data_IF_880001781876
#
_entry.id   IF_880001781876
#
_cell.length_a   1.000
_cell.length_b   1.000
_cell.length_c   1.000
_cell.angle_alpha   90.00
_cell.angle_beta   90.00
_cell.angle_gamma   90.00
#
_symmetry.space_group_name_H-M   'P 1'
#
loop_
_entity.id
_entity.type
_entity.pdbx_description
1 polymer ?
#
# COMPACT_ATOMS: atom_id res chain seq x y z
N UNK A 1 3.64 -11.33 -24.25
CA UNK A 1 3.32 -12.67 -22.89
C UNK A 1 1.76 -11.99 -22.70
N UNK A 2 1.16 -13.62 -21.85
CA UNK A 2 -0.11 -13.31 -21.22
C UNK A 2 -0.29 -13.80 -19.70
N UNK A 3 -0.36 -12.41 -19.03
CA UNK A 3 -0.38 -12.71 -17.10
C UNK A 3 -1.76 -12.89 -16.45
N UNK A 4 -2.11 -13.52 -15.95
CA UNK A 4 -3.03 -13.19 -15.14
C UNK A 4 -2.77 -13.22 -13.62
N UNK A 5 -3.16 -11.74 -13.35
CA UNK A 5 -2.80 -11.03 -11.85
C UNK A 5 -4.14 -11.58 -11.07
N UNK A 6 -4.15 -11.55 -9.88
CA UNK A 6 -5.05 -12.46 -8.82
C UNK A 6 -4.79 -11.33 -7.74
N UNK A 7 -5.98 -10.55 -7.03
CA UNK A 7 -5.89 -9.92 -5.85
C UNK A 7 -7.15 -9.88 -5.74
N UNK A 8 -7.76 -9.50 -4.01
CA UNK A 8 -9.18 -9.18 -3.88
C UNK A 8 -9.30 -7.63 -3.91
N UNK A 9 -8.99 -7.06 -3.70
CA UNK A 9 -8.85 -5.84 -4.49
C UNK A 9 -7.91 -5.01 -5.38
N UNK A 10 -8.81 -4.75 -6.68
CA UNK A 10 -8.10 -4.15 -7.83
C UNK A 10 -7.55 -2.87 -7.89
N UNK A 11 -6.72 -2.60 -8.41
CA UNK A 11 -5.28 -3.63 -8.27
C UNK A 11 -4.07 -4.01 -7.57
N UNK A 12 -4.40 -3.63 -5.97
CA UNK A 12 -3.73 -3.83 -4.63
C UNK A 12 -2.27 -3.44 -5.67
N UNK A 13 -1.45 -4.40 -4.51
CA UNK A 13 0.23 -3.82 -4.72
C UNK A 13 0.85 -3.92 -6.38
N UNK A 14 -0.15 -4.64 -7.33
CA UNK A 14 0.30 -4.52 -8.63
C UNK A 14 -0.19 -3.37 -9.51
N UNK A 15 -0.63 -1.93 -9.47
CA UNK A 15 -0.75 -0.97 -9.89
C UNK A 15 0.45 -0.57 -10.53
N UNK A 16 1.84 -0.30 -10.31
CA UNK A 16 3.08 0.12 -10.44
C UNK A 16 3.45 -1.27 -12.27
N UNK A 17 3.59 -2.27 -11.27
CA UNK A 17 3.70 -3.39 -12.56
C UNK A 17 3.19 -3.61 -13.50
N UNK A 18 1.74 -3.71 -13.42
CA UNK A 18 0.58 -3.38 -14.51
C UNK A 18 0.67 -2.67 -15.74
N UNK A 19 0.99 -1.44 -15.04
CA UNK A 19 0.77 0.05 -15.49
C UNK A 19 2.18 -0.18 -16.75
N UNK A 20 3.67 -0.74 -15.89
CA UNK A 20 4.59 -0.62 -16.65
C UNK A 20 4.76 -1.95 -17.88
N UNK A 21 3.84 -3.17 -17.44
CA UNK A 21 4.00 -3.53 -18.65
C UNK A 21 2.71 -3.55 -19.71
N UNK A 22 1.68 -2.54 -19.62
CA UNK A 22 0.84 -2.06 -20.58
C UNK A 22 1.58 -0.72 -21.31
N UNK A 23 2.78 -0.12 -20.52
CA UNK A 23 3.20 1.23 -21.19
C UNK A 23 4.00 0.55 -22.20
N UNK A 24 5.04 -0.76 -22.00
CA UNK A 24 5.44 -1.45 -23.25
C UNK A 24 4.87 -2.09 -24.03
N UNK A 25 3.62 -2.25 -23.70
CA UNK A 25 2.76 -2.75 -24.55
C UNK A 25 3.04 -4.14 -24.95
N UNK A 26 2.19 -5.06 -26.13
CA UNK A 26 2.63 -6.39 -26.93
C UNK A 26 2.12 -7.25 -26.07
N UNK A 27 1.94 -7.13 -24.12
CA UNK A 27 1.61 -8.04 -22.94
C UNK A 27 -0.26 -8.18 -23.23
N UNK A 28 -0.73 -9.51 -22.88
CA UNK A 28 -2.08 -9.22 -22.47
C UNK A 28 -2.22 -9.68 -21.33
N UNK A 29 -3.16 -8.88 -20.33
CA UNK A 29 -3.31 -9.19 -18.98
C UNK A 29 -4.75 -8.60 -18.73
N UNK A 30 -4.44 -10.03 -17.93
CA UNK A 30 -6.35 -10.40 -16.84
C UNK A 30 -6.22 -10.33 -15.55
N UNK A 31 -7.12 -9.49 -15.30
CA UNK A 31 -6.71 -9.21 -13.66
C UNK A 31 -8.30 -10.26 -13.36
N UNK A 32 -8.09 -10.51 -12.52
CA UNK A 32 -8.67 -11.71 -11.34
C UNK A 32 -9.07 -10.95 -9.84
N UNK A 33 -10.31 -10.56 -9.82
CA UNK A 33 -10.61 -9.63 -8.39
C UNK A 33 -11.90 -10.09 -7.99
N UNK A 34 -12.08 -9.99 -6.75
CA UNK A 34 -13.91 -9.62 -6.18
C UNK A 34 -14.55 -8.10 -6.93
N UNK A 35 -15.62 -8.18 -6.61
CA UNK A 35 -16.22 -6.69 -7.58
C UNK A 35 -15.97 -5.83 -7.05
N UNK A 36 -15.62 -4.52 -7.72
CA UNK A 36 -15.31 -3.57 -7.27
C UNK A 36 -15.17 -2.58 -8.53
N UNK A 37 -15.16 -1.13 -8.47
CA UNK A 37 -15.58 0.38 -9.63
C UNK A 37 -14.24 0.45 -10.51
N UNK A 38 -13.19 0.18 -9.71
CA UNK A 38 -12.02 0.08 -10.23
C UNK A 38 -11.76 0.01 -11.54
N UNK A 39 -10.48 0.45 -12.13
CA UNK A 39 -10.38 0.47 -13.81
C UNK A 39 -8.92 0.67 -14.14
N UNK A 40 -8.45 -0.19 -15.13
CA UNK A 40 -7.36 0.29 -15.96
C UNK A 40 -6.94 -0.02 -17.17
N UNK A 41 -7.46 0.99 -18.20
CA UNK A 41 -7.20 0.83 -19.09
C UNK A 41 -6.91 0.21 -19.84
N UNK A 42 -6.45 -0.94 -20.88
CA UNK A 42 -5.91 -2.48 -21.49
C UNK A 42 -5.92 -3.56 -20.13
N UNK A 43 -6.24 -3.60 -19.48
CA UNK A 43 -6.57 -4.89 -18.02
C UNK A 43 -8.07 -4.94 -18.79
N UNK A 44 -8.02 -6.67 -18.94
CA UNK A 44 -9.07 -7.40 -18.95
C UNK A 44 -9.62 -7.45 -17.87
N UNK A 45 -10.22 -6.93 -16.90
CA UNK A 45 -10.73 -7.47 -15.41
C UNK A 45 -12.05 -9.00 -15.42
N UNK A 46 -11.37 -9.98 -14.49
CA UNK A 46 -12.60 -10.95 -14.43
C UNK A 46 -13.12 -10.48 -12.74
N UNK A 47 -13.71 -10.97 -12.81
CA UNK A 47 -14.44 -10.78 -10.96
C UNK A 47 -15.20 -12.39 -10.64
N UNK A 48 -14.71 -12.59 -9.65
CA UNK A 48 -15.14 -14.05 -8.84
C UNK A 48 -16.53 -13.55 -7.96
N UNK A 49 -16.91 -14.21 -7.27
CA UNK A 49 -17.86 -13.53 -6.60
C UNK A 49 -17.14 -14.31 -4.88
N UNK A 50 -17.73 -13.05 -4.16
CA UNK A 50 -16.91 -13.20 -2.89
C UNK A 50 -17.15 -14.45 -2.06
N UNK A 51 -17.34 -15.20 -1.47
CA UNK A 51 -16.87 -16.61 -1.18
C UNK A 51 -17.99 -15.94 0.48
N UNK A 52 -18.77 -17.01 0.29
CA UNK A 52 -20.14 -16.96 1.46
C UNK A 52 -19.60 -16.83 2.95
N UNK A 53 -19.99 -16.39 4.30
CA UNK A 53 -19.56 -16.74 5.40
C UNK A 53 -19.11 -17.67 5.95
N UNK A 54 -17.98 -18.07 6.97
CA UNK A 54 -18.07 -19.58 7.18
C UNK A 54 -19.06 -19.90 8.27
N UNK A 55 -19.57 -20.73 7.91
CA UNK A 55 -20.71 -21.64 8.82
C UNK A 55 -20.50 -21.39 10.22
N UNK A 56 -21.37 -21.19 11.45
CA UNK A 56 -20.85 -21.24 12.68
C UNK A 56 -20.40 -22.23 13.62
N UNK A 57 -20.81 -23.62 12.75
CA UNK A 57 -20.03 -25.11 13.30
C UNK A 57 -18.65 -24.94 12.73
N UNK A 58 -18.02 -24.51 12.07
CA UNK A 58 -16.71 -24.57 11.59
C UNK A 58 -15.99 -24.21 13.10
N UNK A 59 -14.60 -24.89 13.65
CA UNK A 59 -13.98 -24.98 14.52
C UNK A 59 -13.39 -23.82 14.78
N UNK A 60 -13.68 -22.74 15.76
CA UNK A 60 -12.64 -21.97 16.11
C UNK A 60 -11.38 -21.40 15.02
N UNK A 61 -10.27 -21.85 15.52
CA UNK A 61 -9.11 -22.34 14.92
C UNK A 61 -9.10 -22.33 13.46
N UNK A 62 -10.18 -23.35 13.29
CA UNK A 62 -10.16 -23.59 11.69
C UNK A 62 -10.40 -22.09 10.35
N UNK A 63 -11.44 -20.96 11.15
CA UNK A 63 -12.05 -20.44 10.44
C UNK A 63 -11.33 -19.73 9.42
N UNK A 64 -10.46 -19.00 9.85
CA UNK A 64 -9.64 -18.28 8.69
C UNK A 64 -9.12 -19.32 7.76
N UNK A 65 -9.14 -20.49 8.26
CA UNK A 65 -8.54 -21.21 6.78
C UNK A 65 -9.53 -21.99 5.80
N UNK A 66 -10.50 -22.36 6.78
CA UNK A 66 -11.85 -22.50 6.26
C UNK A 66 -12.19 -21.12 4.85
N UNK A 67 -12.36 -20.14 5.24
CA UNK A 67 -12.25 -19.22 4.01
C UNK A 67 -11.13 -19.20 3.22
N UNK A 68 -10.12 -19.58 3.87
CA UNK A 68 -8.98 -19.76 2.45
C UNK A 68 -9.19 -20.39 1.43
N UNK A 69 -10.36 -21.76 1.86
CA UNK A 69 -10.32 -23.08 1.24
C UNK A 69 -11.41 -22.54 0.43
N UNK A 70 -12.35 -21.52 0.67
CA UNK A 70 -13.49 -20.92 0.33
C UNK A 70 -12.95 -20.44 -0.93
N UNK A 71 -12.08 -19.58 -1.04
CA UNK A 71 -11.49 -18.16 -1.87
C UNK A 71 -11.05 -19.22 -2.53
N UNK A 72 -10.30 -19.77 -2.12
CA UNK A 72 -9.77 -21.09 -3.04
C UNK A 72 -10.82 -21.40 -4.35
N UNK A 73 -11.77 -21.88 -3.62
CA UNK A 73 -12.94 -23.02 -4.57
C UNK A 73 -13.36 -21.30 -6.00
N UNK A 74 -13.70 -20.05 -4.92
CA UNK A 74 -14.16 -18.80 -6.15
C UNK A 74 -12.93 -18.36 -7.48
N UNK A 75 -11.62 -18.52 -6.57
CA UNK A 75 -9.87 -18.29 -7.70
C UNK A 75 -10.63 -19.46 -8.45
N UNK A 76 -10.99 -20.94 -8.46
CA UNK A 76 -10.70 -22.06 -9.37
C UNK A 76 -12.01 -21.43 -10.26
N UNK A 77 -13.37 -21.33 -9.95
CA UNK A 77 -14.45 -21.23 -10.51
C UNK A 77 -14.09 -19.73 -11.73
N UNK A 78 -13.47 -18.57 -11.04
CA UNK A 78 -12.82 -17.29 -11.91
C UNK A 78 -11.99 -17.62 -12.72
N UNK A 79 -10.52 -18.72 -12.43
CA UNK A 79 -10.21 -19.27 -13.44
C UNK A 79 -10.71 -20.15 -14.59
N UNK A 80 -11.74 -21.19 -14.10
CA UNK A 80 -12.32 -21.16 -15.37
C UNK A 80 -13.14 -20.73 -16.24
N UNK A 81 -13.77 -19.31 -15.28
CA UNK A 81 -14.26 -18.39 -16.83
C UNK A 81 -13.20 -17.87 -17.66
N UNK A 82 -11.82 -17.74 -17.21
CA UNK A 82 -10.91 -17.10 -17.87
C UNK A 82 -10.65 -18.43 -19.04
N UNK A 83 -10.15 -19.53 -18.67
CA UNK A 83 -9.69 -20.69 -19.47
C UNK A 83 -11.26 -20.97 -20.70
N UNK A 84 -12.15 -20.75 -20.34
CA UNK A 84 -13.26 -20.79 -21.08
C UNK A 84 -13.48 -19.55 -22.39
N UNK A 85 -12.57 -18.50 -21.73
CA UNK A 85 -12.83 -17.40 -22.85
C UNK A 85 -11.63 -17.35 -23.77
N UNK A 86 -10.61 -18.69 -23.78
CA UNK A 86 -9.43 -19.03 -24.57
C UNK A 86 -8.78 -18.43 -24.19
N UNK A 87 -8.23 -17.83 -23.06
CA UNK A 87 -7.02 -17.51 -22.35
C UNK A 87 -6.58 -18.75 -21.30
N UNK A 88 -5.30 -18.59 -21.69
CA UNK A 88 -3.81 -19.21 -21.23
C UNK A 88 -2.69 -18.52 -20.79
N UNK A 89 -2.59 -18.15 -19.21
CA UNK A 89 -1.42 -17.41 -18.97
C UNK A 89 -0.34 -18.08 -19.13
N UNK A 90 1.05 -17.07 -19.31
CA UNK A 90 2.23 -17.30 -19.50
C UNK A 90 2.63 -17.45 -17.91
N UNK A 91 2.05 -16.79 -16.99
CA UNK A 91 2.72 -16.88 -15.55
C UNK A 91 1.69 -16.15 -14.72
N UNK A 92 1.08 -16.81 -13.48
CA UNK A 92 0.50 -16.30 -12.66
C UNK A 92 1.03 -15.63 -11.46
N UNK A 93 0.56 -14.36 -10.79
CA UNK A 93 0.99 -13.43 -10.35
C UNK A 93 -0.47 -12.86 -9.43
N UNK A 94 0.07 -12.65 -8.07
CA UNK A 94 -0.95 -12.73 -7.19
C UNK A 94 -0.59 -12.44 -5.45
N UNK A 95 -1.84 -12.21 -4.88
CA UNK A 95 -1.68 -12.04 -3.45
C UNK A 95 -1.65 -13.49 -2.97
N UNK A 96 -1.11 -14.08 -2.22
CA UNK A 96 -1.13 -16.03 -1.88
C UNK A 96 -1.85 -15.67 -0.37
N UNK A 97 -2.17 -14.94 0.77
CA UNK A 97 -2.24 -14.90 2.00
C UNK A 97 -3.82 -15.05 1.91
N UNK A 98 -4.66 -15.34 0.75
CA UNK A 98 -6.32 -15.42 1.38
C UNK A 98 -6.82 -16.35 0.89
N UNK A 99 -5.97 -17.40 -0.17
CA UNK A 99 -6.24 -18.58 -0.77
C UNK A 99 -6.41 -18.81 -2.28
N UNK A 100 -6.68 -17.87 -3.00
CA UNK A 100 -7.39 -17.77 -4.33
C UNK A 100 -6.71 -18.29 -5.16
N UNK A 101 -5.00 -18.10 -5.06
CA UNK A 101 -4.34 -18.70 -5.51
C UNK A 101 -3.92 -20.19 -5.88
N UNK A 102 -4.38 -20.75 -4.80
CA UNK A 102 -4.35 -22.36 -4.04
C UNK A 102 -4.48 -23.32 -5.30
N UNK A 103 -5.61 -23.27 -5.63
CA UNK A 103 -6.55 -24.02 -7.20
C UNK A 103 -5.95 -23.72 -8.21
N UNK A 104 -5.61 -22.54 -8.77
CA UNK A 104 -5.02 -22.43 -9.98
C UNK A 104 -4.00 -23.12 -10.84
N UNK A 105 -3.31 -23.77 -9.81
CA UNK A 105 -3.06 -25.11 -10.92
C UNK A 105 -3.45 -26.22 -11.37
N UNK A 106 -4.70 -26.53 -11.16
CA UNK A 106 -5.72 -27.17 -11.48
C UNK A 106 -6.11 -27.27 -12.41
N UNK A 107 -6.65 -25.53 -12.52
CA UNK A 107 -6.77 -24.91 -14.30
C UNK A 107 -6.01 -24.73 -15.17
N UNK A 108 -4.89 -24.02 -14.96
CA UNK A 108 -3.73 -23.75 -15.99
C UNK A 108 -2.29 -24.70 -15.57
N UNK A 109 -2.81 -26.12 -15.58
CA UNK A 109 -1.60 -27.30 -15.42
C UNK A 109 -0.07 -26.90 -16.01
N UNK A 110 0.86 -26.24 -15.51
CA UNK A 110 2.03 -26.69 -15.69
C UNK A 110 2.31 -24.81 -15.72
N UNK A 111 1.57 -24.33 -15.75
CA UNK A 111 1.64 -22.63 -15.53
C UNK A 111 2.30 -22.37 -14.40
N UNK A 112 3.75 -21.47 -14.66
CA UNK A 112 4.56 -20.76 -13.03
C UNK A 112 3.53 -20.05 -12.55
N UNK A 113 3.85 -20.15 -11.34
CA UNK A 113 2.79 -19.32 -9.63
C UNK A 113 3.69 -18.32 -9.19
N UNK A 114 3.95 -17.24 -9.08
CA UNK A 114 4.19 -16.20 -8.02
C UNK A 114 3.12 -15.68 -7.37
N UNK A 115 3.46 -16.26 -5.95
CA UNK A 115 2.56 -15.31 -5.39
C UNK A 115 3.47 -14.54 -4.55
N UNK A 116 3.06 -13.03 -3.95
CA UNK A 116 2.87 -12.35 -3.10
C UNK A 116 2.84 -13.21 -1.72
N UNK A 117 4.02 -13.17 -0.99
CA UNK A 117 3.40 -13.65 0.60
C UNK A 117 3.85 -13.01 1.93
N UNK A 118 3.00 -12.13 1.90
CA UNK A 118 3.19 -11.15 3.07
C UNK A 118 4.09 -11.10 4.31
N UNK A 119 3.05 -12.34 5.25
CA UNK A 119 3.36 -12.56 6.28
C UNK A 119 3.68 -14.34 6.99
N UNK A 120 4.17 -14.50 8.01
CA UNK A 120 4.39 -15.58 8.30
C UNK A 120 3.35 -15.65 9.92
N UNK A 121 2.61 -16.01 10.25
CA UNK A 121 2.36 -15.60 11.81
C UNK A 121 2.94 -16.78 12.89
N UNK A 122 3.18 -16.17 14.00
CA UNK A 122 3.71 -16.68 14.65
C UNK A 122 3.23 -16.50 16.15
N UNK A 123 3.50 -17.05 17.02
CA UNK A 123 2.48 -16.78 18.58
C UNK A 123 3.88 -15.86 19.30
N UNK A 124 4.93 -16.19 18.90
CA UNK A 124 5.98 -15.12 19.60
C UNK A 124 7.03 -14.82 19.23
N UNK A 125 7.51 -13.67 19.10
CA UNK A 125 8.53 -12.67 18.04
C UNK A 125 7.99 -12.04 16.89
N UNK A 126 6.60 -12.01 17.03
CA UNK A 126 5.84 -11.32 15.92
C UNK A 126 5.20 -10.31 16.35
N UNK A 127 3.24 -10.16 15.49
CA UNK A 127 2.57 -9.24 16.04
C UNK A 127 1.47 -9.40 16.94
N UNK A 128 1.79 -10.75 17.12
CA UNK A 128 0.65 -11.82 18.23
C UNK A 128 1.72 -11.44 19.17
N UNK A 129 1.36 -10.99 20.36
CA UNK A 129 1.56 -11.19 21.63
C UNK A 129 2.24 -10.49 22.12
N UNK A 130 2.44 -8.96 20.78
CA UNK A 130 3.65 -8.53 21.24
C UNK A 130 3.46 -6.85 22.03
N UNK A 131 2.28 -6.17 21.75
CA UNK A 131 1.66 -5.61 23.46
C UNK A 131 0.79 -5.78 24.45
N UNK A 132 1.68 -6.41 25.77
CA UNK A 132 1.00 -6.38 26.73
C UNK A 132 -0.26 -6.03 27.16
N UNK A 133 -0.96 -5.18 26.55
CA UNK A 133 -2.04 -4.30 27.00
C UNK A 133 -3.28 -5.05 25.93
N UNK A 134 -2.99 -5.72 25.07
CA UNK A 134 -3.90 -6.49 24.00
C UNK A 134 -3.27 -7.82 23.98
N UNK A 135 -3.36 -9.16 24.87
CA UNK A 135 -2.37 -10.50 24.96
C UNK A 135 -3.82 -11.48 24.35
N UNK A 136 -3.31 -12.03 23.21
CA UNK A 136 -3.99 -13.06 22.58
C UNK A 136 -4.58 -14.43 23.72
N UNK A 137 -5.36 -14.54 23.60
CA UNK A 137 -5.81 -15.76 24.95
C UNK A 137 -5.28 -16.98 24.51
N UNK A 138 -4.38 -17.91 25.32
CA UNK A 138 -3.81 -18.88 24.63
C UNK A 138 -4.72 -19.91 23.70
N UNK A 139 -6.16 -20.36 23.86
CA UNK A 139 -6.87 -20.67 23.71
C UNK A 139 -7.33 -20.55 21.38
N UNK A 140 -6.61 -19.25 21.84
CA UNK A 140 -7.03 -18.75 20.40
C UNK A 140 -5.49 -18.97 18.97
N UNK A 141 -4.30 -19.83 19.76
CA UNK A 141 -2.99 -20.01 19.63
C UNK A 141 -3.11 -20.84 18.25
N UNK A 142 -3.82 -21.65 18.26
CA UNK A 142 -4.43 -22.64 17.86
C UNK A 142 -4.99 -22.14 15.86
N UNK A 143 -5.45 -21.04 15.79
CA UNK A 143 -5.81 -20.54 14.46
C UNK A 143 -4.78 -19.33 14.21
N UNK A 144 -3.50 -19.40 15.25
CA UNK A 144 -2.35 -18.38 14.27
C UNK A 144 -1.59 -19.55 13.69
N UNK A 145 -1.49 -20.79 13.96
CA UNK A 145 -1.01 -21.64 13.41
C UNK A 145 -1.54 -22.18 12.14
N UNK A 146 -2.75 -22.38 12.47
CA UNK A 146 -3.74 -22.80 10.74
C UNK A 146 -3.75 -22.16 9.61
N UNK A 147 -3.64 -20.37 10.06
CA UNK A 147 -3.64 -19.66 9.25
C UNK A 147 -2.44 -19.70 8.12
N UNK A 148 -1.62 -19.97 8.79
CA UNK A 148 -0.20 -20.59 7.67
C UNK A 148 -0.22 -21.55 7.04
N UNK A 149 -1.74 -21.98 6.95
CA UNK A 149 -1.86 -23.81 5.98
C UNK A 149 -1.92 -23.11 4.73
N UNK A 150 -2.05 -21.59 4.17
CA UNK A 150 -2.66 -21.50 3.14
C UNK A 150 -0.63 -21.29 2.30
N UNK A 151 0.11 -20.81 3.51
CA UNK A 151 1.87 -20.84 3.04
C UNK A 151 1.75 -22.17 2.33
N UNK A 152 1.57 -22.98 3.47
CA UNK A 152 2.59 -24.17 3.50
C UNK A 152 1.93 -25.40 2.19
N UNK A 153 0.72 -24.94 2.13
CA UNK A 153 -0.17 -25.37 0.65
C UNK A 153 0.60 -25.20 -0.67
N UNK A 154 0.74 -23.75 -0.92
CA UNK A 154 1.22 -23.09 -1.94
C UNK A 154 2.64 -23.57 -2.25
N UNK A 155 3.21 -23.75 -1.37
CA UNK A 155 4.80 -24.36 -1.10
C UNK A 155 4.90 -25.69 -1.23
N UNK A 156 3.79 -26.54 -1.36
CA UNK A 156 3.89 -28.23 -1.39
C UNK A 156 2.93 -27.93 -2.82
N UNK A 157 2.34 -27.07 -3.35
CA UNK A 157 1.78 -27.12 -5.26
C UNK A 157 3.00 -26.27 -5.34
N UNK A 158 4.52 -26.76 -5.28
CA UNK A 158 5.14 -25.84 -6.31
C UNK A 158 4.80 -24.35 -6.28
N UNK A 159 4.68 -23.67 -5.55
CA UNK A 159 4.60 -22.14 -6.48
C UNK A 159 6.14 -21.68 -5.44
N UNK A 160 6.05 -20.88 -6.24
CA UNK A 160 7.09 -19.07 -6.05
C UNK A 160 6.40 -18.49 -5.36
N UNK A 161 7.53 -17.76 -4.08
CA UNK A 161 6.78 -16.92 -3.35
C UNK A 161 7.94 -15.61 -3.68
N UNK A 162 7.14 -14.39 -3.85
CA UNK A 162 8.31 -13.17 -3.12
C UNK A 162 7.63 -12.40 -2.00
N UNK A 163 8.42 -11.88 -1.29
CA UNK A 163 8.15 -11.07 -0.38
C UNK A 163 8.89 -9.39 -0.21
N UNK A 164 8.41 -8.30 0.43
CA UNK A 164 9.23 -6.58 0.08
C UNK A 164 10.34 -7.10 1.14
N UNK A 165 10.58 -7.49 2.25
CA UNK A 165 11.20 -7.35 2.99
C UNK A 165 12.45 -8.44 3.86
N UNK A 166 13.31 -8.15 4.33
CA UNK A 166 14.46 -9.17 5.16
C UNK A 166 13.42 -9.97 6.22
N UNK A 167 12.54 -8.39 7.01
CA UNK A 167 12.14 -9.16 8.23
C UNK A 167 10.66 -10.29 7.60
N UNK A 168 10.20 -9.90 6.69
CA UNK A 168 8.67 -10.32 6.30
C UNK A 168 9.52 -12.14 6.42
N UNK A 169 10.48 -11.92 5.09
CA UNK A 169 11.13 -13.34 4.99
C UNK A 169 11.76 -13.63 6.07
N UNK A 170 12.30 -13.07 6.93
CA UNK A 170 12.20 -14.08 8.05
C UNK A 170 11.63 -14.82 8.80
N UNK A 171 10.55 -14.39 9.07
CA UNK A 171 9.07 -14.78 9.71
C UNK A 171 8.80 -15.90 9.20
N UNK A 172 9.16 -16.41 7.78
CA UNK A 172 8.95 -17.83 7.68
C UNK A 172 9.98 -18.99 7.63
N UNK A 173 9.47 -20.11 7.41
CA UNK A 173 10.22 -21.48 8.21
C UNK A 173 11.49 -21.53 6.85
N UNK A 174 12.50 -21.93 7.81
CA UNK A 174 13.55 -21.88 6.90
C UNK A 174 13.04 -22.84 5.06
N UNK A 175 12.92 -23.70 5.26
CA UNK A 175 12.57 -24.51 4.01
C UNK A 175 12.15 -24.35 3.08
N UNK A 176 11.28 -22.85 3.41
CA UNK A 176 10.55 -21.84 2.50
C UNK A 176 11.67 -20.85 1.57
N UNK A 177 13.01 -20.89 2.43
CA UNK A 177 13.09 -19.35 2.06
C UNK A 177 14.01 -19.88 0.68
N UNK A 178 14.18 -21.05 0.20
CA UNK A 178 14.94 -21.72 -1.24
C UNK A 178 13.70 -20.93 -2.57
N UNK A 179 12.54 -20.40 -2.10
CA UNK A 179 11.56 -20.24 -2.97
C UNK A 179 10.46 -19.32 -2.86
N UNK A 180 11.43 -18.30 -1.77
CA UNK A 180 10.83 -17.32 -1.27
C UNK A 180 11.92 -15.92 -1.62
N UNK A 181 11.60 -14.88 -2.76
CA UNK A 181 12.52 -14.32 -2.73
C UNK A 181 12.59 -13.01 -2.43
N UNK A 182 13.02 -12.03 -2.01
CA UNK A 182 12.76 -10.53 -2.04
C UNK A 182 12.87 -9.68 -2.66
N UNK A 183 11.98 -9.12 -2.98
CA UNK A 183 11.63 -8.45 -4.55
C UNK A 183 11.37 -6.49 -3.74
N UNK A 184 12.07 -5.44 -3.07
CA UNK A 184 11.62 -4.61 -2.56
C UNK A 184 10.54 -3.99 -2.73
N UNK A 185 9.58 -3.39 -2.48
CA UNK A 185 8.87 -2.26 -3.08
C UNK A 185 8.98 -0.98 -3.22
N UNK A 186 9.34 -0.14 -3.72
CA UNK A 186 9.75 1.27 -4.35
C UNK A 186 8.48 2.44 -4.68
N UNK A 187 9.03 3.29 -4.43
CA UNK A 187 7.94 4.67 -4.40
C UNK A 187 8.45 5.22 -5.63
N UNK A 188 7.18 6.38 -5.86
CA UNK A 188 7.65 6.95 -7.19
C UNK A 188 8.61 8.00 -6.96
N UNK A 189 9.75 8.44 -7.09
CA UNK A 189 10.35 9.29 -6.79
C UNK A 189 10.18 11.11 -7.20
N UNK A 190 9.99 10.82 -8.57
CA UNK A 190 9.32 12.00 -8.99
C UNK A 190 7.92 12.93 -8.51
N UNK A 191 7.21 11.52 -7.79
CA UNK A 191 6.07 11.99 -6.71
C UNK A 191 6.22 12.44 -5.51
N UNK A 192 7.19 11.26 -5.01
CA UNK A 192 8.19 11.68 -3.16
C UNK A 192 9.06 12.38 -3.31
N UNK A 193 9.04 13.41 -3.73
CA UNK A 193 10.36 14.44 -3.28
C UNK A 193 10.17 15.23 -2.26
N UNK A 194 11.13 16.21 -2.09
CA UNK A 194 10.79 17.07 -1.35
C UNK A 194 10.44 18.13 -1.59
N UNK A 195 9.75 19.30 -1.39
CA UNK A 195 9.45 20.35 -1.36
C UNK A 195 9.76 21.49 -0.37
N UNK A 196 10.68 22.65 0.09
CA UNK A 196 10.82 23.23 0.48
C UNK A 196 9.69 24.67 0.52
N UNK A 197 9.37 24.67 -0.41
CA UNK A 197 8.50 25.63 -0.54
C UNK A 197 7.26 25.58 -0.12
N UNK A 198 6.80 24.32 0.43
CA UNK A 198 5.52 24.16 1.62
C UNK A 198 6.02 24.90 2.51
N UNK A 199 7.20 24.65 3.29
CA UNK A 199 7.08 25.86 4.86
C UNK A 199 7.25 26.89 4.94
N UNK A 200 7.30 28.01 3.58
CA UNK A 200 7.02 29.03 3.31
C UNK A 200 5.72 29.81 3.19
N UNK A 201 4.49 28.47 3.12
CA UNK A 201 3.38 28.69 3.14
C UNK A 201 2.29 28.37 3.70
N UNK A 202 1.27 28.67 4.05
CA UNK A 202 0.18 27.97 5.36
C UNK A 202 -0.30 26.56 4.09
N UNK A 203 -0.34 25.81 4.80
CA UNK A 203 -0.59 23.87 3.94
C UNK A 203 -2.04 24.15 4.90
N UNK A 204 -2.80 23.75 4.04
CA UNK A 204 -4.40 23.49 4.23
C UNK A 204 -4.59 22.22 3.66
N UNK A 205 -5.15 20.97 4.37
CA UNK A 205 -5.84 19.89 4.40
C UNK A 205 -7.00 19.59 5.05
N UNK A 206 -8.31 19.46 4.20
CA UNK A 206 -9.70 19.31 5.07
C UNK A 206 -9.70 20.99 5.80
N UNK A 207 -9.59 20.33 6.97
CA UNK A 207 -9.95 21.12 8.52
C UNK A 207 -8.48 21.80 9.32
N UNK A 208 -7.44 21.06 8.62
CA UNK A 208 -6.61 21.41 8.79
C UNK A 208 -5.74 22.37 8.41
N UNK A 209 -4.89 23.96 9.15
CA UNK A 209 -4.28 24.54 8.70
C UNK A 209 -3.25 24.89 9.53
N UNK A 210 -1.89 25.06 8.94
CA UNK A 210 -0.57 24.74 9.45
C UNK A 210 -0.12 25.74 8.58
N UNK A 211 0.26 27.07 9.40
CA UNK A 211 1.08 28.58 9.16
C UNK A 211 2.47 28.04 8.87
N UNK A 212 3.36 29.01 8.12
CA UNK A 212 4.90 28.65 8.49
C UNK A 212 6.16 28.62 9.48
N UNK A 213 5.10 29.27 10.79
CA UNK A 213 5.56 29.35 11.79
C UNK A 213 5.44 27.92 12.50
N UNK A 214 4.48 27.38 12.35
CA UNK A 214 3.82 26.42 12.76
C UNK A 214 4.77 24.78 12.58
N UNK A 215 4.82 24.05 13.96
CA UNK A 215 5.46 22.69 13.51
C UNK A 215 4.42 21.67 13.42
N UNK A 216 4.67 21.13 12.32
CA UNK A 216 3.79 19.34 11.83
C UNK A 216 4.01 18.70 12.59
N UNK A 217 3.14 18.03 13.52
CA UNK A 217 3.64 16.48 13.35
C UNK A 217 2.05 15.78 12.84
N UNK A 218 3.18 14.68 12.16
CA UNK A 218 1.93 13.47 11.53
C UNK A 218 2.51 12.39 11.86
N UNK A 219 0.88 11.61 11.81
CA UNK A 219 0.99 10.31 11.92
C UNK A 219 -0.03 9.83 10.86
N UNK A 220 0.49 8.36 10.30
CA UNK A 220 -0.30 8.24 9.10
C UNK A 220 -0.36 6.31 9.15
N UNK A 221 -1.20 5.86 9.05
CA UNK A 221 -2.10 4.64 9.12
C UNK A 221 -3.21 4.46 8.27
N UNK A 222 -3.31 3.27 7.98
CA UNK A 222 -4.77 2.52 7.14
C UNK A 222 -5.87 2.93 7.92
N UNK A 223 -5.57 2.61 9.27
CA UNK A 223 -6.63 2.33 10.23
C UNK A 223 -5.94 2.67 11.62
N UNK A 224 -6.91 3.90 12.46
CA UNK A 224 -6.27 4.24 13.99
C UNK A 224 -6.71 3.28 14.49
N UNK A 225 -5.52 2.85 15.06
CA UNK A 225 -5.38 1.21 15.72
C UNK A 225 -4.02 1.16 16.31
N UNK A 226 -4.28 -0.20 17.53
CA UNK A 226 -2.80 -0.45 18.28
C UNK A 226 -1.87 -1.05 17.56
N UNK A 227 -1.93 -1.68 16.54
CA UNK A 227 -0.88 -2.61 15.79
C UNK A 227 -0.29 -1.63 14.81
N UNK A 228 -0.45 -0.35 14.64
CA UNK A 228 0.02 1.03 14.36
C UNK A 228 0.47 1.81 14.85
N UNK A 229 0.74 1.39 16.51
CA UNK A 229 1.16 2.49 17.71
C UNK A 229 0.24 3.91 17.58
N UNK A 230 -1.21 3.74 17.21
CA UNK A 230 -1.78 4.53 17.58
C UNK A 230 -2.21 5.02 19.24
N UNK A 231 -2.50 4.44 19.74
CA UNK A 231 -2.46 4.28 21.52
C UNK A 231 -1.25 5.12 22.26
N UNK A 232 -0.24 4.45 21.88
CA UNK A 232 1.21 4.91 22.39
C UNK A 232 1.31 6.70 21.57
N UNK A 233 1.16 6.42 20.48
CA UNK A 233 1.13 7.92 19.94
C UNK A 233 0.12 8.76 20.43
N UNK A 234 -1.03 8.50 20.79
CA UNK A 234 -2.15 9.34 21.31
C UNK A 234 -1.62 9.86 22.67
N UNK A 235 -1.44 8.72 23.97
CA UNK A 235 -0.83 9.37 25.15
C UNK A 235 0.46 9.54 25.40
N UNK A 236 1.61 9.92 23.89
CA UNK A 236 2.72 10.72 23.78
C UNK A 236 2.47 12.42 23.73
N UNK A 237 0.91 12.66 23.31
CA UNK A 237 0.67 13.82 22.65
C UNK A 237 0.23 14.49 23.87
N UNK A 238 0.11 14.63 25.27
CA UNK A 238 -0.16 15.40 26.38
C UNK A 238 0.66 15.92 26.50
N UNK A 239 2.64 15.17 26.56
CA UNK A 239 3.25 15.52 27.13
C UNK A 239 4.23 16.92 26.11
N UNK A 240 3.89 16.10 24.81
CA UNK A 240 4.54 17.31 23.47
C UNK A 240 3.66 18.66 23.47
N UNK A 241 2.42 18.36 23.30
CA UNK A 241 1.60 19.88 23.65
C UNK A 241 1.67 20.54 24.55
N UNK A 242 1.78 20.03 26.05
CA UNK A 242 2.47 20.76 27.22
C UNK A 242 4.06 21.56 27.06
N UNK A 243 4.70 20.94 26.38
CA UNK A 243 5.81 20.87 25.84
C UNK A 243 6.26 22.03 25.19
N UNK A 244 5.23 22.39 24.40
CA UNK A 244 5.25 22.85 22.80
C UNK A 244 4.01 23.84 22.35
N UNK A 245 3.57 25.29 22.40
CA UNK A 245 2.25 25.95 21.90
C UNK A 245 2.26 25.85 20.61
N UNK A 246 3.56 25.63 19.21
CA UNK A 246 3.69 26.05 18.30
C UNK A 246 3.25 24.71 17.19
N UNK A 247 3.26 23.70 18.15
CA UNK A 247 2.64 22.01 17.67
C UNK A 247 1.47 22.22 17.11
N UNK A 248 1.02 21.60 15.95
CA UNK A 248 -0.14 21.09 15.05
C UNK A 248 -0.04 19.66 14.81
N UNK A 249 -0.84 18.68 15.01
CA UNK A 249 -0.96 17.12 15.00
C UNK A 249 -2.01 17.01 14.13
N UNK A 250 -1.40 16.33 12.94
CA UNK A 250 -2.15 15.69 11.68
C UNK A 250 -2.18 14.42 11.92
N UNK A 251 -3.45 13.22 11.80
CA UNK A 251 -3.66 11.72 12.37
C UNK A 251 -4.12 11.40 10.79
N UNK A 252 -3.89 10.75 10.27
CA UNK A 252 -4.62 10.01 8.86
C UNK A 252 -4.51 9.16 8.69
N UNK A 253 -5.93 8.45 8.89
CA UNK A 253 -6.37 6.74 8.58
C UNK A 253 -7.89 6.95 9.25
N UNK A 254 -8.00 5.98 9.05
CA UNK A 254 -9.30 5.41 8.92
C UNK A 254 -9.89 5.29 10.34
N UNK A 255 -11.31 4.76 10.55
CA UNK A 255 -11.80 4.72 12.40
C UNK A 255 -11.94 2.95 12.12
N UNK A 256 -11.75 2.14 11.08
CA UNK A 256 -12.04 0.76 11.11
C UNK A 256 -11.07 0.11 11.86
N UNK A 257 -11.20 -1.37 11.66
CA UNK A 257 -10.19 -2.59 11.75
C UNK A 257 -9.20 -2.93 10.87
N UNK A 258 -7.75 -2.99 10.40
CA UNK A 258 -7.51 -3.62 9.60
C UNK A 258 -6.65 -4.90 9.57
N UNK A 259 -6.35 -4.69 11.14
CA UNK A 259 -5.45 -6.06 11.57
C UNK A 259 -5.13 -6.37 12.98
N UNK A 260 -5.65 -5.54 13.76
CA UNK A 260 -5.83 -5.92 15.22
C UNK A 260 -7.60 -6.16 15.66
N UNK A 261 -7.33 -6.59 17.00
CA UNK A 261 -8.78 -6.57 17.20
C UNK A 261 -9.97 -4.79 17.55
N UNK A 262 -11.47 -5.15 17.34
CA UNK A 262 -11.66 -3.94 17.66
C UNK A 262 -11.89 -3.72 19.06
N UNK A 263 -12.17 -2.35 19.26
CA UNK A 263 -12.17 -2.15 21.06
C UNK A 263 -13.67 -2.68 21.65
N UNK A 264 -13.90 -3.12 22.85
CA UNK A 264 -15.02 -3.26 23.42
C UNK A 264 -16.23 -2.93 22.57
N UNK A 265 -16.43 -1.34 22.29
CA UNK A 265 -16.97 -0.32 22.30
C UNK A 265 -17.19 0.27 21.14
N UNK A 266 -17.11 0.85 19.87
CA UNK A 266 -17.02 2.36 19.37
C UNK A 266 -15.70 1.87 18.44
N UNK A 267 -14.56 2.81 18.39
CA UNK A 267 -13.92 2.51 17.56
C UNK A 267 -12.23 3.03 18.58
N UNK A 268 -11.41 2.76 18.23
CA UNK A 268 -10.02 2.99 18.50
C UNK A 268 -9.76 4.67 18.69
N UNK A 269 -9.99 5.38 17.57
CA UNK A 269 -10.18 6.92 18.36
C UNK A 269 -11.20 7.15 19.49
N UNK A 270 -12.31 6.75 19.74
CA UNK A 270 -12.91 7.25 20.76
C UNK A 270 -12.61 6.61 21.72
N UNK A 271 -11.84 5.55 22.17
CA UNK A 271 -11.08 5.23 23.53
C UNK A 271 -10.13 6.02 23.77
N UNK A 272 -9.13 6.43 22.60
CA UNK A 272 -8.22 7.27 23.12
C UNK A 272 -9.04 8.55 23.28
N UNK A 273 -9.65 8.83 22.78
CA UNK A 273 -10.46 10.30 22.85
C UNK A 273 -11.02 10.64 24.48
N UNK A 274 -11.89 9.17 24.81
CA UNK A 274 -12.13 9.42 26.11
C UNK A 274 -10.87 9.16 27.18
N UNK A 275 -10.30 8.22 26.91
CA UNK A 275 -8.84 8.24 27.90
C UNK A 275 -7.96 9.24 28.18
N UNK A 276 -8.00 10.85 27.41
CA UNK A 276 -7.28 11.56 27.18
C UNK A 276 -7.94 12.94 27.17
N UNK A 277 -9.74 12.52 27.84
CA UNK A 277 -10.16 13.93 27.81
C UNK A 277 -9.61 14.71 28.96
N UNK A 278 -9.81 16.06 28.47
CA UNK A 278 -8.99 17.40 29.59
C UNK A 278 -7.53 17.12 29.47
N UNK A 279 -6.99 16.47 28.51
CA UNK A 279 -5.23 16.26 28.93
C UNK A 279 -4.92 16.14 27.92
N UNK A 280 -5.64 16.88 26.54
CA UNK A 280 -5.04 16.77 25.07
C UNK A 280 -5.78 18.50 24.76
N UNK A 281 -4.76 19.34 24.04
CA UNK A 281 -5.66 20.37 23.44
C UNK A 281 -6.24 20.04 21.91
N UNK A 282 -7.44 19.76 21.60
CA UNK A 282 -8.43 19.44 20.64
C UNK A 282 -7.65 20.15 19.77
N UNK A 283 -7.98 21.79 19.65
CA UNK A 283 -7.65 22.77 18.81
C UNK A 283 -6.22 22.55 18.05
N UNK A 284 -5.52 21.78 18.28
CA UNK A 284 -4.32 21.49 18.11
C UNK A 284 -3.96 20.23 17.18
N UNK A 285 -4.91 19.27 17.36
CA UNK A 285 -4.78 17.50 17.49
C UNK A 285 -6.16 17.34 15.89
N UNK A 286 -5.66 17.12 14.70
CA UNK A 286 -6.56 17.37 13.55
C UNK A 286 -6.56 15.57 13.05
N UNK A 287 -7.76 14.87 12.96
CA UNK A 287 -8.38 13.71 12.74
C UNK A 287 -9.09 14.11 11.46
N UNK A 288 -7.78 13.70 10.71
CA UNK A 288 -8.28 13.98 9.00
C UNK A 288 -8.92 13.09 8.03
N UNK A 289 -9.55 11.59 8.94
CA UNK A 289 -9.40 10.57 8.00
C UNK A 289 -8.59 10.08 6.89
N UNK A 290 -9.52 9.50 5.79
CA UNK A 290 -8.61 9.32 4.45
C UNK A 290 -8.38 10.36 3.81
N UNK A 291 -7.28 10.62 3.21
CA UNK A 291 -7.18 12.17 2.90
C UNK A 291 -6.45 11.23 1.32
N UNK A 292 -6.61 12.52 -0.11
CA UNK A 292 -6.16 12.31 -1.59
C UNK A 292 -4.78 12.22 -1.13
N UNK A 293 -4.18 11.70 -2.28
CA UNK A 293 -2.62 11.05 -2.26
C UNK A 293 -1.84 12.36 -2.19
N UNK A 294 -2.28 13.55 -2.94
CA UNK A 294 -1.67 14.57 -3.46
C UNK A 294 -1.45 15.09 -1.61
N UNK A 295 -2.31 15.22 -0.90
CA UNK A 295 -2.79 15.52 0.24
C UNK A 295 -1.64 15.58 1.56
N UNK A 296 -1.53 13.79 1.20
CA UNK A 296 -0.90 12.77 1.94
C UNK A 296 0.55 13.28 1.67
N UNK A 297 0.59 13.30 0.43
CA UNK A 297 2.55 13.65 0.26
C UNK A 297 2.30 15.10 0.32
N UNK A 298 1.45 15.84 0.15
CA UNK A 298 2.24 17.62 0.71
C UNK A 298 2.25 17.57 2.45
N UNK A 299 1.56 16.56 3.41
CA UNK A 299 1.53 16.42 4.69
C UNK A 299 3.05 15.63 5.14
N UNK A 300 3.46 14.94 4.56
CA UNK A 300 4.69 14.34 4.67
C UNK A 300 5.68 15.34 4.12
N UNK A 301 5.89 15.79 3.38
CA UNK A 301 6.44 17.02 2.81
C UNK A 301 6.72 18.37 3.85
N UNK A 302 5.41 18.96 4.49
CA UNK A 302 5.53 19.58 5.58
C UNK A 302 5.83 19.17 6.92
N UNK A 303 5.93 17.64 7.52
CA UNK A 303 6.63 17.48 8.53
C UNK A 303 7.27 17.92 9.47
N UNK A 304 6.93 18.26 10.45
CA UNK A 304 8.55 18.68 11.30
C UNK A 304 8.56 17.57 11.89
N UNK A 305 8.47 16.60 12.51
CA UNK A 305 8.16 14.98 12.94
C UNK A 305 7.47 14.04 12.52
N UNK A 306 7.36 13.29 11.61
CA UNK A 306 6.92 12.08 11.02
C UNK A 306 6.77 10.94 11.93
N UNK A 307 6.07 10.67 12.77
CA UNK A 307 5.64 9.55 13.86
C UNK A 307 5.05 8.19 13.09
N UNK A 308 6.36 6.95 13.28
CA UNK A 308 5.65 5.97 12.12
C UNK A 308 6.05 4.95 13.23
N UNK A 309 5.10 3.78 14.13
CA UNK A 309 4.88 3.26 15.08
C UNK A 309 4.33 1.58 14.13
N UNK A 310 4.65 0.26 14.60
CA UNK A 310 4.07 -0.77 14.29
C UNK A 310 4.44 -1.70 14.96
N UNK A 311 3.57 -2.53 15.51
CA UNK A 311 3.60 -3.78 15.61
C UNK A 311 5.26 -4.40 14.80
N UNK A 312 5.18 -5.60 15.16
CA UNK A 312 6.44 -6.63 14.61
C UNK A 312 6.06 -7.28 13.03
N UNK A 313 5.63 -6.71 12.50
CA UNK A 313 4.40 -6.76 11.14
C UNK A 313 4.56 -6.57 9.81
N UNK A 314 4.59 -5.91 9.01
CA UNK A 314 4.61 -5.36 8.07
C UNK A 314 4.32 -3.94 7.73
N UNK A 315 5.79 -3.38 6.93
CA UNK A 315 5.76 -2.13 6.90
C UNK A 315 5.07 -1.49 5.97
N UNK A 316 4.28 0.03 6.50
CA UNK A 316 3.63 0.35 5.66
C UNK A 316 4.30 1.31 4.30
N UNK A 317 3.74 1.46 2.91
CA UNK A 317 3.92 2.42 2.00
C UNK A 317 4.29 3.67 2.78
N UNK A 318 3.39 4.22 3.63
CA UNK A 318 3.71 5.45 4.24
C UNK A 318 5.26 5.55 4.48
N UNK A 319 5.74 4.85 5.21
CA UNK A 319 7.02 4.68 5.70
C UNK A 319 7.95 5.12 4.88
N UNK A 320 7.96 4.26 3.56
CA UNK A 320 8.86 4.26 2.51
C UNK A 320 8.47 6.25 1.92
N UNK A 321 7.54 6.51 1.34
CA UNK A 321 7.22 8.07 1.06
C UNK A 321 7.60 9.00 2.24
N UNK A 322 7.37 8.74 2.98
CA UNK A 322 7.98 9.97 3.85
C UNK A 322 9.32 9.71 4.08
N UNK A 323 10.17 8.50 3.41
CA UNK A 323 11.58 8.55 3.73
C UNK A 323 11.96 9.17 2.53
N UNK A 324 11.39 9.38 1.13
CA UNK A 324 11.51 9.46 -0.34
C UNK A 324 11.49 11.27 0.01
N UNK A 325 9.99 11.51 0.80
CA UNK A 325 10.03 13.31 0.61
C UNK A 325 11.28 13.90 1.68
N UNK A 326 12.31 12.71 2.39
CA UNK A 326 13.01 13.57 3.33
C UNK A 326 12.60 14.11 4.65
N UNK A 327 11.00 13.52 5.18
CA UNK A 327 10.41 13.67 6.14
C UNK A 327 11.42 13.39 7.48
N UNK A 328 11.63 14.17 8.57
CA UNK A 328 12.29 13.51 9.85
C UNK A 328 11.27 12.82 9.98
N UNK A 329 11.61 11.39 10.50
CA UNK A 329 11.28 10.34 11.29
C UNK A 329 11.19 10.36 12.28
N UNK A 330 10.41 9.82 13.06
CA UNK A 330 10.27 8.70 14.43
C UNK A 330 9.93 7.92 14.24
N UNK A 331 10.35 6.66 14.37
CA UNK A 331 10.22 5.19 14.12
C UNK A 331 10.08 4.57 15.50
N UNK A 332 9.74 3.69 15.23
CA UNK A 332 9.20 2.55 16.75
C UNK A 332 10.27 1.68 16.21
N UNK A 333 10.82 0.89 17.68
CA UNK A 333 12.29 -0.06 18.10
C UNK A 333 11.75 -1.65 17.29
N UNK A 334 10.83 -1.85 16.35
CA UNK A 334 10.41 -3.08 16.23
C UNK A 334 10.87 -3.45 14.94
N UNK A 335 11.45 -4.68 14.52
CA UNK A 335 12.43 -5.24 13.42
C UNK A 335 12.02 -4.52 11.74
N UNK A 336 10.30 -4.31 11.57
CA UNK A 336 9.81 -4.33 10.43
C UNK A 336 9.89 -2.51 10.45
N UNK A 337 10.40 -1.30 11.78
CA UNK A 337 10.39 -0.93 11.54
C UNK A 337 12.17 -0.28 11.13
N UNK A 338 12.90 -0.95 12.18
CA UNK A 338 14.44 -0.90 12.06
C UNK A 338 15.10 -1.54 11.19
N UNK A 339 14.56 -1.98 10.27
CA UNK A 339 15.23 -2.93 8.72
C UNK A 339 15.03 -0.99 7.94
N UNK A 340 14.46 -0.27 8.25
CA UNK A 340 14.64 1.07 7.22
C UNK A 340 14.92 2.50 7.95
N UNK A 341 14.79 1.87 9.17
CA UNK A 341 15.27 3.78 10.07
C UNK A 341 16.41 3.02 11.18
N UNK A 342 17.05 3.40 10.59
CA UNK A 342 18.97 3.52 11.85
C UNK A 342 18.36 4.20 12.45
N UNK A 343 18.47 4.27 14.02
CA UNK A 343 19.17 5.54 14.81
C UNK A 343 20.29 6.44 14.84
N UNK A 344 19.46 7.60 14.86
CA UNK A 344 20.28 8.85 14.50
C UNK A 344 21.06 8.90 13.58
N UNK A 345 20.38 8.09 12.07
CA UNK A 345 21.27 7.90 10.79
C UNK A 345 20.24 8.30 9.85
N UNK A 346 19.24 7.67 9.50
CA UNK A 346 17.92 7.52 9.07
C UNK A 346 16.56 8.43 9.78
N UNK A 347 16.74 8.79 10.61
CA UNK A 347 15.55 8.84 11.54
C UNK A 347 15.76 8.60 13.10
N UNK A 348 15.10 8.63 14.37
CA UNK A 348 15.08 8.33 15.62
C UNK A 348 14.59 6.93 16.19
N UNK A 349 15.00 6.65 16.52
CA UNK A 349 14.17 5.16 16.85
C UNK A 349 13.48 5.58 18.57
N UNK A 350 12.24 5.11 18.90
CA UNK A 350 11.58 5.58 20.14
C UNK A 350 11.35 4.13 20.56
N UNK A 351 11.29 3.17 22.09
CA UNK A 351 10.30 2.37 22.12
C UNK A 351 9.03 2.67 21.78
N UNK A 352 8.33 1.22 21.35
CA UNK A 352 7.60 1.36 20.25
C UNK A 352 6.58 1.74 21.45
N UNK A 353 6.35 1.04 22.26
CA UNK A 353 4.98 0.80 23.41
C UNK A 353 5.04 1.73 24.70
N UNK A 354 6.63 2.68 24.69
CA UNK A 354 6.10 3.57 25.68
C UNK A 354 6.54 5.22 25.00
N UNK A 355 4.96 5.95 25.27
CA UNK A 355 4.60 7.30 25.34
C UNK A 355 5.75 8.12 25.42
N UNK A 356 6.63 7.93 26.43
CA UNK A 356 7.39 8.83 26.70
C UNK A 356 8.63 8.78 26.04
N UNK A 357 9.09 7.98 25.66
CA UNK A 357 10.13 7.45 24.62
C UNK A 357 9.58 8.21 23.37
N UNK A 358 8.87 8.07 23.13
CA UNK A 358 7.94 8.65 21.69
C UNK A 358 7.98 10.28 21.73
N UNK A 359 7.59 10.63 23.74
CA UNK A 359 7.32 11.95 23.13
C UNK A 359 8.63 12.78 23.12
N UNK A 360 9.42 11.90 24.04
CA UNK A 360 11.10 12.34 24.22
C UNK A 360 11.66 12.54 22.58
N UNK A 361 11.71 11.60 21.71
CA UNK A 361 12.41 11.54 20.32
C UNK A 361 11.39 12.80 19.39
N UNK A 362 10.71 12.78 19.32
CA UNK A 362 9.26 13.66 18.93
C UNK A 362 9.96 15.36 19.39
N UNK A 363 10.11 15.71 20.82
CA UNK A 363 10.57 16.90 20.85
C UNK A 363 12.30 17.18 20.42
N UNK A 364 12.67 16.44 20.61
CA UNK A 364 14.47 15.88 20.42
C UNK A 364 14.18 16.96 18.67
N UNK A 365 13.62 16.01 17.64
CA UNK A 365 13.52 16.18 16.29
C UNK A 365 12.69 17.47 16.02
N UNK A 366 12.11 18.14 17.04
CA UNK A 366 11.42 19.30 16.89
C UNK A 366 12.42 20.72 17.34
N UNK A 367 13.04 20.41 18.34
CA UNK A 367 14.41 21.30 19.06
C UNK A 367 15.58 21.25 18.51
N UNK A 368 16.07 20.08 17.87
CA UNK A 368 17.33 20.19 17.13
C UNK A 368 17.41 20.18 15.92
N UNK A 369 17.29 21.27 15.47
CA UNK A 369 16.61 21.68 13.73
C UNK A 369 17.56 20.76 12.62
N UNK A 370 18.57 21.13 13.07
CA UNK A 370 19.93 20.83 11.99
C UNK A 370 19.64 19.15 12.36
N UNK A 371 19.80 18.16 13.45
CA UNK A 371 19.49 17.10 13.16
C UNK A 371 18.72 16.39 12.48
N UNK A 372 17.73 17.03 12.92
CA UNK A 372 16.22 16.51 12.11
C UNK A 372 16.13 17.02 10.34
N UNK A 373 16.76 18.02 10.08
CA UNK A 373 17.29 18.32 8.40
C UNK A 373 18.41 17.04 8.34
N UNK A 374 19.56 17.00 8.87
CA UNK A 374 20.32 15.38 8.36
C UNK A 374 19.49 14.36 8.40
N UNK A 375 18.76 13.96 9.31
CA UNK A 375 18.18 12.47 9.29
C UNK A 375 17.30 12.53 7.88
N UNK A 376 16.67 13.58 7.66
CA UNK A 376 15.52 13.94 6.31
C UNK A 376 16.41 13.32 5.21
N UNK A 377 17.60 14.23 5.01
CA UNK A 377 18.41 14.05 4.03
C UNK A 377 18.77 12.94 3.64
N UNK A 378 19.25 11.97 4.88
CA UNK A 378 19.84 11.13 4.76
C UNK A 378 18.90 9.50 4.80
N UNK A 379 17.34 9.98 4.84
CA UNK A 379 16.44 9.00 4.89
C UNK A 379 15.90 8.64 3.65
N UNK A 380 16.12 10.26 2.69
CA UNK A 380 15.94 10.55 1.37
C UNK A 380 16.97 9.92 0.48
N UNK A 381 18.07 10.07 0.78
CA UNK A 381 19.70 9.10 0.43
C UNK A 381 19.33 7.91 0.01
N UNK A 382 18.99 7.08 1.47
CA UNK A 382 18.55 5.78 1.24
C UNK A 382 17.51 5.18 0.76
N UNK A 383 16.41 6.05 0.41
CA UNK A 383 15.45 6.02 -0.61
C UNK A 383 15.35 5.66 -1.75
N UNK A 384 16.73 7.12 -2.32
CA UNK A 384 17.07 6.97 -3.94
C UNK A 384 17.97 6.16 -3.67
N UNK A 385 18.53 5.52 -3.50
CA UNK A 385 19.84 4.20 -3.60
C UNK A 385 18.59 2.52 -3.27
N UNK A 386 17.96 2.87 -2.36
CA UNK A 386 17.15 1.25 -2.61
C UNK A 386 15.65 1.19 -2.15
N UNK A 387 15.17 2.73 -2.43
CA UNK A 387 13.50 2.55 -2.38
C UNK A 387 12.90 2.94 -4.23
N UNK A 388 13.45 3.25 -5.10
CA UNK A 388 13.28 3.81 -6.01
C UNK A 388 12.21 2.89 -7.12
N UNK A 389 11.18 2.78 -7.41
CA UNK A 389 10.28 2.42 -7.90
C UNK A 389 10.42 2.06 -9.37
N UNK A 390 11.36 2.27 -10.19
CA UNK A 390 11.88 1.97 -11.35
C UNK A 390 12.85 0.89 -11.09
N UNK A 391 13.54 0.68 -9.92
CA UNK A 391 14.67 -0.64 -9.54
C UNK A 391 13.63 -1.82 -9.10
N UNK A 392 12.56 -1.20 -8.18
CA UNK A 392 11.71 -2.20 -7.66
C UNK A 392 10.89 -2.92 -8.91
N UNK A 393 10.49 -2.72 -10.11
CA UNK A 393 9.75 -2.59 -11.59
C UNK A 393 11.35 -3.66 -12.33
N UNK A 394 12.51 -3.60 -12.43
CA UNK A 394 12.88 -3.91 -12.88
C UNK A 394 13.44 -5.70 -12.29
N UNK A 395 13.26 -5.47 -11.06
CA UNK A 395 13.46 -6.50 -10.02
C UNK A 395 12.01 -7.55 -9.94
N UNK A 396 10.87 -6.82 -9.42
CA UNK A 396 10.28 -7.70 -9.82
C UNK A 396 9.93 -8.42 -11.46
N UNK A 397 10.41 -7.49 -12.39
CA UNK A 397 9.95 -8.15 -13.89
C UNK A 397 11.01 -9.68 -14.20
N UNK A 398 12.64 -8.67 -13.28
CA UNK A 398 13.64 -9.86 -13.30
C UNK A 398 12.96 -11.31 -12.55
N UNK A 399 12.16 -11.21 -11.08
CA UNK A 399 11.82 -12.14 -11.04
C UNK A 399 10.32 -13.03 -11.41
N UNK A 400 10.02 -12.40 -12.01
CA UNK A 400 8.89 -12.79 -12.97
C UNK A 400 9.22 -14.25 -14.49
N UNK A 401 10.73 -13.26 -14.41
CA UNK A 401 11.13 -13.95 -16.02
C UNK A 401 11.71 -15.08 -15.26
N UNK A 402 12.41 -15.01 -14.34
CA UNK A 402 12.94 -16.38 -13.33
C UNK A 402 12.16 -17.59 -13.44
N UNK A 403 11.10 -16.72 -12.47
CA UNK A 403 9.64 -18.33 -12.11
C UNK A 403 9.56 -17.98 -13.57
N UNK A 404 8.96 -17.86 -14.47
CA UNK A 404 8.54 -18.14 -15.72
C UNK A 404 9.67 -18.96 -16.61
N UNK A 405 10.52 -19.09 -16.46
CA UNK A 405 11.47 -19.76 -17.50
C UNK A 405 11.74 -19.11 -18.55
N UNK A 406 11.64 -17.94 -19.12
CA UNK A 406 11.82 -16.97 -19.77
C UNK A 406 11.79 -15.42 -19.62
N UNK A 407 12.16 -14.91 -20.58
CA UNK A 407 12.39 -13.43 -20.52
C UNK A 407 11.12 -12.83 -20.51
N UNK A 408 10.74 -11.56 -20.14
CA UNK A 408 9.51 -10.87 -20.35
C UNK A 408 9.66 -10.24 -21.48
N UNK A 409 9.31 -10.39 -22.86
CA UNK A 409 9.54 -9.83 -23.65
C UNK A 409 8.21 -9.65 -24.87
N UNK A 410 7.82 -8.66 -24.89
CA UNK A 410 5.96 -8.32 -25.73
C UNK A 410 6.22 -8.97 -26.69
N UNK A 411 4.88 -9.84 -27.43
CA UNK A 411 5.08 -10.75 -28.34
C UNK A 411 5.07 -9.33 -29.66
N UNK A 412 5.34 -9.37 -30.82
CA UNK A 412 5.06 -9.06 -31.60
C UNK A 412 3.85 -9.11 -32.49
N UNK A 413 3.25 -7.53 -32.60
CA UNK A 413 1.95 -7.71 -32.81
C UNK A 413 1.20 -8.56 -33.93
N UNK A 414 0.49 -9.25 -33.77
CA UNK A 414 0.32 -10.63 -34.64
C UNK A 414 -0.74 -9.87 -35.89
N UNK A 415 -0.63 -10.06 -36.98
CA UNK A 415 -1.10 -9.50 -38.18
C UNK A 415 -2.23 -9.97 -37.73
N UNK A 416 -3.22 -8.66 -38.00
CA UNK A 416 -4.98 -8.17 -37.65
C UNK A 416 -5.15 -9.41 -39.04
N UNK A 417 -6.10 -10.04 -39.02
CA UNK A 417 -6.79 -11.21 -39.73
C UNK A 417 -7.91 -10.07 -41.01
N UNK A 418 -7.13 -10.47 -42.27
CA UNK A 418 -7.65 -8.99 -43.37
C UNK A 418 -6.76 -8.02 -43.31
N UNK A 419 -5.61 -7.92 -43.53
CA UNK A 419 -4.96 -6.88 -43.61
C UNK A 419 -4.35 -6.95 -44.78
N UNK A 420 -4.56 -6.31 -45.84
CA UNK A 420 -3.95 -6.61 -47.07
C UNK A 420 -2.94 -5.61 -46.92
N UNK A 421 -1.88 -6.11 -47.67
CA UNK A 421 -0.11 -5.87 -47.90
C UNK A 421 -0.54 -4.56 -48.44
N UNK A 422 -0.40 -3.18 -47.55
CA UNK A 422 -0.17 -2.15 -48.36
C UNK A 422 0.83 -1.95 -49.42
N UNK A 423 0.59 -1.65 -50.81
CA UNK A 423 1.22 -1.43 -52.04
C UNK A 423 2.28 -0.06 -51.64
N UNK A 424 3.56 -0.80 -51.64
CA UNK A 424 4.70 0.36 -51.63
C UNK A 424 4.59 1.41 -52.69
N UNK A 425 4.19 2.48 -52.50
CA UNK A 425 4.00 4.08 -52.35
C UNK A 425 5.36 4.45 -53.12
N UNK A 426 6.42 4.43 -54.29
CA UNK A 426 7.06 5.01 -54.82
C UNK A 426 7.06 6.47 -53.73
N UNK A 427 8.36 7.37 -53.84
CA UNK A 427 8.68 8.13 -53.10
C UNK A 427 8.84 9.29 -54.19
N UNK A 428 8.00 10.47 -54.74
CA UNK A 428 8.42 11.31 -55.69
C UNK A 428 8.53 12.33 -54.73
N UNK A 429 9.42 13.22 -54.92
CA UNK A 429 10.41 14.03 -54.41
C UNK A 429 9.54 15.34 -55.19
N UNK A 430 9.20 16.03 -53.91
CA UNK A 430 8.31 17.13 -53.76
C UNK A 430 9.24 18.57 -53.53
N UNK A 431 9.78 19.44 -54.20
CA UNK A 431 10.21 20.79 -53.94
C UNK A 431 9.56 21.62 -52.84
N UNK A 432 9.93 22.74 -52.29
CA UNK A 432 9.22 23.62 -51.55
C UNK A 432 8.51 24.46 -51.96
N UNK A 433 7.57 25.24 -52.10
CA UNK A 433 6.66 26.63 -52.24
C UNK A 433 6.28 27.01 -51.08
N UNK A 434 6.66 27.83 -50.85
CA UNK A 434 6.55 29.10 -49.12
C UNK A 434 4.46 29.70 -49.52
N UNK A 435 4.40 29.68 -48.30
CA UNK A 435 2.85 30.39 -48.24
C UNK A 435 2.75 31.04 -47.27
N UNK A 436 2.45 32.20 -46.66
CA UNK A 436 2.13 33.11 -45.41
C UNK A 436 0.92 32.72 -44.93
N UNK A 437 1.71 33.05 -43.49
CA UNK A 437 0.57 32.96 -42.20
C UNK A 437 -0.47 34.03 -42.45
N UNK A 438 -1.63 33.76 -41.74
CA UNK A 438 -2.90 34.95 -41.58
C UNK A 438 -3.34 34.92 -40.46
N UNK A 439 -4.29 35.20 -39.70
CA UNK A 439 -4.13 35.18 -38.56
C UNK A 439 -6.01 34.34 -38.08
N UNK A 440 -6.67 33.52 -37.34
CA UNK A 440 -7.80 33.54 -37.18
C UNK A 440 -8.05 34.06 -35.57
N UNK A 441 -9.00 34.28 -35.71
CA UNK A 441 -9.71 35.73 -34.27
C UNK A 441 -10.46 34.54 -33.66
N UNK A 442 -10.93 34.68 -32.66
CA UNK A 442 -11.15 33.94 -31.04
C UNK A 442 -12.81 33.75 -31.53
N UNK A 443 -13.20 32.72 -31.17
CA UNK A 443 -14.64 32.30 -31.27
C UNK A 443 -15.56 32.33 -29.37
N UNK A 444 -16.36 33.15 -29.23
CA UNK A 444 -17.10 33.43 -28.38
C UNK A 444 -18.06 31.91 -27.16
N UNK A 445 -17.61 32.27 -25.65
CA UNK A 445 -17.99 31.86 -24.99
C UNK A 445 -19.58 32.22 -24.77
N UNK A 446 -20.28 30.85 -24.38
CA UNK A 446 -22.08 30.65 -24.35
C UNK A 446 -22.12 30.49 -22.84
N UNK A 447 -22.66 31.23 -22.20
CA UNK A 447 -23.49 30.76 -21.08
C UNK A 447 -24.24 30.09 -21.09
N UNK A 448 -24.40 29.14 -20.13
CA UNK A 448 -25.70 27.97 -20.19
C UNK A 448 -26.26 28.39 -18.41
N UNK A 449 -27.27 28.59 -17.93
CA UNK A 449 -27.76 29.03 -17.31
C UNK A 449 -28.13 28.13 -15.88
N UNK A 450 -28.20 28.71 -15.06
CA UNK A 450 -28.15 27.74 -13.49
C UNK A 450 -30.08 27.74 -13.56
N UNK A 451 -30.57 26.28 -13.08
CA UNK A 451 -31.34 26.11 -12.86
C UNK A 451 -31.74 25.24 -11.34
N UNK A 452 -32.60 25.59 -10.54
CA UNK A 452 -32.97 25.89 -9.52
C UNK A 452 -33.36 24.37 -8.74
N UNK A 453 -33.25 23.84 -7.84
CA UNK A 453 -33.88 22.47 -7.17
C UNK A 453 -35.30 22.85 -6.86
N UNK A 454 -36.34 22.04 -6.91
CA UNK A 454 -38.10 22.14 -6.69
C UNK A 454 -37.54 21.09 -4.87
N UNK A 455 -38.40 21.75 -4.34
CA UNK A 455 -38.37 20.89 -3.09
C UNK A 455 -39.83 19.89 -2.89
N UNK A 456 -39.69 18.49 -2.24
CA UNK A 456 -40.24 17.76 -2.55
C UNK A 456 -40.83 17.19 -0.79
N UNK A 457 -42.03 16.78 -0.85
CA UNK A 457 -42.93 17.33 0.25
C UNK A 457 -42.73 16.23 1.58
N UNK A 458 -43.07 16.15 2.62
CA UNK A 458 -43.07 15.30 3.46
C UNK A 458 -44.69 14.44 3.19
N UNK A 459 -44.51 13.58 3.85
CA UNK A 459 -45.60 12.53 4.24
C UNK A 459 -44.90 11.01 4.87
N UNK A 460 -45.49 10.87 5.67
CA UNK A 460 -45.77 9.85 7.04
C UNK A 460 -44.70 8.65 6.72
#
# INVERSE_FOLDING_TARGET
MKFLFVHQNFPGQYLHIVRDLLAEGGHEIVFMTEPNRNAIPGVRKVTYAAPPRVPDGVHPAAREYDMAMRRAEAGYAGAMQIRALGFRPDIIVGHHGWGEMLNLCDVFPGVPILGYFEFYYRIDGTDVNYDPEFPMPPERFGAVRAKNGVNHLAFALGQHGQTPTEWQRSTYPAWMHGRLSIVREGVDLGICRPDPALRRRTLKVGPLSVAPRQKLITYVARNLEPYRGFHTFMRALPRILAARSDVVVSLVGGDEISYGAPPPQGNWRGVMMQELAGRIDLSRVHFLGRVEYEDHIALLRRSDAHVYLSYPFVASWSLREAMAVGAPIVGGDTPTVTEFIADGETGLVAANLDPDSVADAVLRMLEERDLAARLGETARAYAVAHLDLAQYLRDFRAEMARVAGRDIVPEAPSPRPGAKPARAVKAAAARPTGAKASPAKPAAVRKAAAAKPRAAARRR
#
